data_IF_925821342929
#
_entry.id   IF_925821342929
#
_cell.length_a   1.000
_cell.length_b   1.000
_cell.length_c   1.000
_cell.angle_alpha   90.00
_cell.angle_beta   90.00
_cell.angle_gamma   90.00
#
_symmetry.space_group_name_H-M   'P 1'
#
loop_
_entity.id
_entity.type
_entity.pdbx_description
1 polymer ?
#
# COMPACT_ATOMS: atom_id res chain seq x y z
N UNK A 1 -27.03 -31.12 8.28
CA UNK A 1 -27.19 -31.85 9.83
C UNK A 1 -28.47 -31.31 10.43
N UNK A 2 -29.73 -31.35 8.99
CA UNK A 2 -30.90 -31.20 9.12
C UNK A 2 -32.02 -31.75 9.25
N UNK A 3 -31.89 -33.23 8.78
CA UNK A 3 -32.72 -34.06 8.10
C UNK A 3 -33.21 -35.33 9.58
N UNK A 4 -32.59 -34.96 10.65
CA UNK A 4 -32.99 -36.57 11.40
C UNK A 4 -33.43 -35.94 12.54
N UNK A 5 -34.09 -35.34 13.00
CA UNK A 5 -34.44 -34.39 14.02
C UNK A 5 -36.22 -34.22 14.29
N UNK A 6 -37.18 -35.41 14.04
CA UNK A 6 -38.40 -35.72 14.18
C UNK A 6 -38.56 -37.22 14.31
N UNK A 7 -38.08 -37.66 15.86
CA UNK A 7 -38.62 -38.38 16.47
C UNK A 7 -37.96 -38.98 17.39
N UNK A 8 -39.01 -38.78 18.57
CA UNK A 8 -38.81 -39.81 19.92
C UNK A 8 -37.55 -39.94 20.92
N UNK A 9 -37.50 -39.72 22.18
CA UNK A 9 -36.92 -39.64 23.40
C UNK A 9 -35.81 -39.17 23.83
N UNK A 10 -35.81 -39.18 25.30
CA UNK A 10 -34.83 -38.64 26.43
C UNK A 10 -33.61 -39.79 26.46
N UNK A 11 -32.63 -40.05 25.16
CA UNK A 11 -31.70 -40.91 25.15
C UNK A 11 -30.98 -39.69 24.91
N UNK A 12 -29.78 -39.93 25.88
CA UNK A 12 -28.31 -39.05 26.44
C UNK A 12 -27.99 -38.76 25.16
N UNK A 13 -27.58 -37.16 24.83
CA UNK A 13 -27.13 -36.55 23.60
C UNK A 13 -25.56 -37.78 23.10
N UNK A 14 -26.29 -38.59 22.11
CA UNK A 14 -24.94 -39.60 21.87
C UNK A 14 -24.55 -38.36 20.48
N UNK A 15 -23.82 -37.78 20.84
CA UNK A 15 -23.11 -36.74 19.79
C UNK A 15 -22.40 -38.07 19.02
N UNK A 16 -22.95 -37.81 17.35
CA UNK A 16 -22.19 -38.82 16.45
C UNK A 16 -21.30 -38.09 15.91
N UNK A 17 -19.95 -38.14 15.58
CA UNK A 17 -19.17 -37.58 15.32
C UNK A 17 -18.72 -38.05 13.88
N UNK A 18 -19.03 -37.73 12.61
CA UNK A 18 -18.69 -38.00 11.28
C UNK A 18 -17.17 -38.05 11.23
N UNK A 19 -16.36 -39.09 10.99
CA UNK A 19 -15.33 -39.17 10.72
C UNK A 19 -14.90 -39.24 9.26
N UNK A 20 -13.85 -39.41 8.73
CA UNK A 20 -13.19 -39.64 7.18
C UNK A 20 -12.94 -38.60 6.71
N UNK A 21 -11.58 -39.00 5.50
CA UNK A 21 -11.01 -38.01 4.38
C UNK A 21 -12.05 -36.60 4.01
N UNK A 22 -12.97 -37.13 3.46
CA UNK A 22 -13.58 -36.24 2.85
C UNK A 22 -14.74 -35.12 4.31
N UNK A 23 -15.44 -35.69 5.28
CA UNK A 23 -15.80 -34.76 6.13
C UNK A 23 -14.72 -34.00 6.61
N UNK A 24 -13.43 -34.44 6.81
CA UNK A 24 -12.35 -33.44 7.25
C UNK A 24 -11.64 -32.68 6.58
N UNK A 25 -11.87 -33.03 4.98
CA UNK A 25 -11.44 -31.54 4.10
C UNK A 25 -12.33 -30.95 4.17
N UNK A 26 -13.71 -31.19 3.78
CA UNK A 26 -14.81 -30.24 3.97
C UNK A 26 -14.79 -29.33 4.65
N UNK A 27 -14.64 -29.77 6.20
CA UNK A 27 -14.49 -28.77 7.57
C UNK A 27 -13.38 -28.36 7.59
N UNK A 28 -12.28 -28.57 7.49
CA UNK A 28 -10.98 -27.78 6.78
C UNK A 28 -10.96 -26.51 5.75
N UNK A 29 -12.13 -26.82 4.69
CA UNK A 29 -11.60 -25.74 4.00
C UNK A 29 -12.58 -24.97 4.27
N UNK A 30 -13.82 -25.06 5.05
CA UNK A 30 -14.57 -23.96 5.61
C UNK A 30 -14.30 -23.25 6.82
N UNK A 31 -13.25 -24.06 7.62
CA UNK A 31 -12.55 -23.66 8.77
C UNK A 31 -11.39 -22.49 8.25
N UNK A 32 -10.94 -22.32 7.26
CA UNK A 32 -10.05 -21.76 6.60
C UNK A 32 -10.94 -20.01 5.76
N UNK A 33 -11.82 -20.81 5.13
CA UNK A 33 -12.44 -20.00 4.81
C UNK A 33 -13.33 -19.02 5.64
N UNK A 34 -13.78 -19.20 6.94
CA UNK A 34 -14.53 -18.19 7.69
C UNK A 34 -12.75 -17.48 8.70
N UNK A 35 -12.08 -18.44 8.80
CA UNK A 35 -10.51 -17.79 9.28
C UNK A 35 -9.99 -17.06 8.04
N UNK A 36 -10.35 -16.86 6.44
CA UNK A 36 -9.71 -15.98 5.91
C UNK A 36 -11.06 -14.42 6.08
N UNK A 37 -12.37 -14.86 6.39
CA UNK A 37 -12.96 -13.74 5.85
C UNK A 37 -13.03 -12.50 7.54
N UNK A 38 -12.38 -13.75 8.54
CA UNK A 38 -12.18 -12.78 9.80
C UNK A 38 -10.90 -11.66 9.70
N UNK A 39 -9.96 -12.94 9.18
CA UNK A 39 -8.47 -12.12 9.32
C UNK A 39 -8.45 -11.16 8.16
N UNK A 40 -9.57 -11.04 7.11
CA UNK A 40 -9.22 -9.97 6.47
C UNK A 40 -9.98 -9.07 7.16
N UNK A 41 -11.51 -9.23 7.82
CA UNK A 41 -12.05 -8.23 8.35
C UNK A 41 -10.86 -7.44 9.44
N UNK A 42 -9.98 -7.99 10.08
CA UNK A 42 -9.58 -8.06 11.14
C UNK A 42 -8.45 -6.97 10.58
N UNK A 43 -7.39 -7.42 9.81
CA UNK A 43 -6.90 -6.36 8.56
C UNK A 43 -7.32 -5.38 8.15
N UNK A 44 -8.40 -5.54 7.53
CA UNK A 44 -8.98 -4.49 7.28
C UNK A 44 -9.18 -3.15 7.80
N UNK A 45 -9.46 -3.53 9.03
CA UNK A 45 -9.79 -2.94 10.12
C UNK A 45 -8.32 -1.96 11.15
N UNK A 46 -7.19 -2.93 11.20
CA UNK A 46 -6.26 -2.55 11.53
C UNK A 46 -5.43 -1.19 10.65
N UNK A 47 -5.36 -1.83 9.42
CA UNK A 47 -4.81 -0.80 8.44
C UNK A 47 -5.75 0.00 8.15
N UNK A 48 -6.56 0.02 8.35
CA UNK A 48 -8.02 0.90 8.42
C UNK A 48 -7.17 2.26 9.42
N UNK A 49 -6.97 1.60 10.58
CA UNK A 49 -6.38 2.07 11.31
C UNK A 49 -5.55 2.94 11.70
N UNK A 50 -4.50 2.05 11.39
CA UNK A 50 -2.81 3.03 10.79
C UNK A 50 -3.07 3.72 9.91
N UNK A 51 -4.30 3.78 8.84
CA UNK A 51 -4.05 4.97 7.50
C UNK A 51 -4.66 5.80 8.33
N UNK A 52 -5.92 5.89 9.38
CA UNK A 52 -6.61 6.84 9.93
C UNK A 52 -5.35 7.53 10.95
N UNK A 53 -4.58 7.02 11.21
CA UNK A 53 -3.87 7.68 12.38
C UNK A 53 -2.12 8.53 11.38
N UNK A 54 -2.09 7.57 10.49
CA UNK A 54 -0.87 8.36 9.85
C UNK A 54 -1.56 9.45 9.09
N UNK A 55 -2.65 9.65 8.61
CA UNK A 55 -3.48 10.80 8.23
C UNK A 55 -3.86 11.49 9.09
N UNK A 56 -4.26 11.23 10.05
CA UNK A 56 -4.68 12.00 10.77
C UNK A 56 -6.45 12.69 10.80
N UNK A 57 -6.85 11.64 9.11
CA UNK A 57 -8.39 12.28 9.02
C UNK A 57 -9.35 10.67 8.49
N UNK A 58 -10.27 10.55 8.93
CA UNK A 58 -10.56 9.45 8.92
C UNK A 58 -11.29 9.22 7.13
N UNK A 59 -11.76 10.29 6.87
CA UNK A 59 -12.27 9.94 5.73
C UNK A 59 -11.10 10.14 4.24
N UNK A 60 -9.84 10.93 4.70
CA UNK A 60 -8.90 10.28 3.76
C UNK A 60 -8.23 8.66 4.16
N UNK A 61 -8.38 8.46 5.18
CA UNK A 61 -7.64 7.47 5.57
C UNK A 61 -8.61 6.22 4.64
N UNK A 62 -9.91 6.01 5.09
CA UNK A 62 -10.74 5.61 4.15
C UNK A 62 -10.47 5.65 2.68
N UNK A 63 -10.33 6.53 2.27
CA UNK A 63 -10.21 6.54 0.73
C UNK A 63 -9.02 5.91 0.52
N UNK A 64 -7.92 5.94 1.23
CA UNK A 64 -6.51 5.77 0.51
C UNK A 64 -6.45 4.06 1.30
N UNK A 65 -7.86 3.52 1.28
CA UNK A 65 -7.92 1.79 0.64
C UNK A 65 -8.10 1.57 -0.17
N UNK A 66 -9.14 2.59 -1.28
CA UNK A 66 -9.42 1.80 -2.58
C UNK A 66 -8.04 1.48 -3.42
N UNK A 67 -6.76 2.18 -3.06
CA UNK A 67 -5.39 1.81 -3.86
C UNK A 67 -4.91 0.11 -3.36
N UNK A 68 -5.46 -0.18 -2.14
CA UNK A 68 -5.04 -1.15 -1.34
C UNK A 68 -6.03 -2.56 -1.88
N UNK A 69 -7.07 -2.30 -2.25
CA UNK A 69 -8.61 -3.37 -2.17
C UNK A 69 -8.41 -3.63 -3.87
N UNK A 70 -8.36 -2.58 -4.73
CA UNK A 70 -8.32 -2.81 -6.12
C UNK A 70 -7.21 -3.85 -6.52
N UNK A 71 -6.25 -3.86 -6.66
CA UNK A 71 -5.30 -5.08 -6.60
C UNK A 71 -5.81 -6.44 -6.50
N UNK A 72 -6.02 -6.37 -5.38
CA UNK A 72 -6.59 -8.23 -4.67
C UNK A 72 -8.04 -7.93 -5.06
N UNK A 73 -9.12 -7.10 -5.32
CA UNK A 73 -9.80 -7.44 -6.48
C UNK A 73 -9.85 -7.26 -7.75
N UNK A 74 -8.73 -6.75 -8.52
CA UNK A 74 -8.96 -7.62 -9.72
C UNK A 74 -8.30 -8.57 -10.06
N UNK A 75 -7.45 -9.28 -9.24
CA UNK A 75 -6.89 -10.68 -9.30
C UNK A 75 -7.74 -11.39 -8.93
N UNK A 76 -8.69 -11.65 -7.74
CA UNK A 76 -9.14 -12.54 -7.18
C UNK A 76 -10.45 -12.31 -8.56
N UNK A 77 -10.84 -11.44 -8.68
CA UNK A 77 -12.12 -11.30 -9.75
C UNK A 77 -11.65 -11.83 -11.11
N UNK A 78 -10.67 -12.08 -11.78
CA UNK A 78 -10.32 -12.34 -13.05
C UNK A 78 -10.16 -14.53 -12.39
N UNK A 79 -9.88 -14.74 -11.08
CA UNK A 79 -9.53 -16.24 -10.34
C UNK A 79 -11.05 -16.12 -10.48
N UNK A 80 -12.34 -15.65 -10.12
CA UNK A 80 -14.05 -16.22 -9.87
C UNK A 80 -14.29 -16.07 -11.36
N UNK A 81 -13.99 -14.63 -12.81
CA UNK A 81 -14.18 -15.02 -13.95
C UNK A 81 -14.04 -16.26 -14.66
N UNK A 82 -12.81 -16.85 -14.28
CA UNK A 82 -12.26 -17.97 -15.04
C UNK A 82 -13.03 -19.13 -14.33
N UNK A 83 -13.54 -19.38 -13.06
CA UNK A 83 -14.06 -20.31 -12.45
C UNK A 83 -13.69 -21.03 -11.92
N UNK A 84 -12.14 -20.57 -11.47
CA UNK A 84 -11.15 -21.53 -11.10
C UNK A 84 -11.55 -21.44 -9.33
N UNK A 85 -11.85 -22.85 -8.47
CA UNK A 85 -12.24 -22.75 -7.63
C UNK A 85 -11.05 -22.09 -6.29
N UNK A 86 -11.61 -21.42 -5.05
CA UNK A 86 -10.81 -21.27 -4.14
C UNK A 86 -10.19 -22.03 -3.05
N UNK A 87 -9.25 -22.04 -3.42
CA UNK A 87 -8.42 -22.72 -2.04
C UNK A 87 -7.35 -22.51 -1.43
N UNK A 88 -6.63 -23.60 -0.79
CA UNK A 88 -6.03 -22.91 0.15
C UNK A 88 -4.76 -22.11 0.11
N UNK A 89 -4.51 -21.87 -1.13
CA UNK A 89 -3.52 -21.25 -1.88
C UNK A 89 -3.66 -20.04 -2.29
N UNK A 90 -4.74 -20.12 -2.84
CA UNK A 90 -5.52 -18.71 -3.12
C UNK A 90 -5.82 -17.99 -1.59
N UNK A 91 -6.55 -18.54 -0.60
CA UNK A 91 -6.99 -18.32 0.57
C UNK A 91 -5.40 -17.45 1.17
N UNK A 92 -4.66 -17.78 0.95
CA UNK A 92 -3.26 -17.41 1.92
C UNK A 92 -2.57 -15.93 1.21
N UNK A 93 -2.50 -16.92 -0.62
CA UNK A 93 -2.21 -15.12 -1.37
C UNK A 93 -3.19 -14.12 -1.03
N UNK A 94 -4.30 -14.19 -0.66
CA UNK A 94 -5.07 -13.06 0.14
C UNK A 94 -4.74 -12.28 0.97
N UNK A 95 -4.52 -13.16 1.71
CA UNK A 95 -3.90 -12.31 3.52
C UNK A 95 -2.47 -11.89 3.23
N UNK A 96 -1.47 -12.40 2.43
CA UNK A 96 -0.45 -11.99 2.41
C UNK A 96 -0.48 -10.56 1.37
N UNK A 97 -0.78 -10.92 0.15
CA UNK A 97 -1.19 -9.64 -0.75
C UNK A 97 -1.53 -8.00 0.11
N UNK A 98 -2.59 -8.15 1.36
CA UNK A 98 -2.73 -6.94 1.74
C UNK A 98 -1.98 -6.57 2.26
N UNK A 99 -0.98 -7.08 3.04
CA UNK A 99 0.20 -6.67 3.93
C UNK A 99 0.48 -6.04 2.62
N UNK A 100 0.90 -6.17 1.62
CA UNK A 100 2.22 -6.25 0.84
C UNK A 100 1.42 -4.74 0.28
N UNK A 101 0.26 -4.60 -0.30
CA UNK A 101 -0.55 -3.53 -1.14
C UNK A 101 -0.24 -2.29 -0.11
N UNK A 102 -0.69 -2.83 1.13
CA UNK A 102 -0.83 -1.41 1.91
C UNK A 102 1.41 -0.77 2.14
N UNK A 103 2.08 -1.42 2.00
CA UNK A 103 3.45 -1.01 2.10
C UNK A 103 3.51 -0.02 1.00
N UNK A 104 3.37 -0.61 -0.51
CA UNK A 104 3.66 0.69 -1.27
C UNK A 104 2.86 1.86 -1.21
N UNK A 105 1.11 1.80 -0.46
CA UNK A 105 0.65 3.11 -0.75
C UNK A 105 1.19 3.83 0.75
N UNK A 106 1.70 3.00 2.14
CA UNK A 106 2.18 3.86 3.43
C UNK A 106 3.29 4.77 2.64
N UNK A 107 4.40 3.74 1.95
CA UNK A 107 5.99 4.61 1.42
C UNK A 107 5.58 5.94 0.72
N UNK A 108 4.59 5.76 -0.23
CA UNK A 108 4.31 7.47 -1.17
C UNK A 108 3.18 7.99 -0.36
N UNK A 109 2.92 8.19 0.61
CA UNK A 109 2.00 8.74 1.16
C UNK A 109 3.09 8.87 2.42
N UNK A 110 3.65 8.46 3.00
CA UNK A 110 4.57 9.36 3.85
C UNK A 110 5.38 10.01 3.09
N UNK A 111 6.10 10.22 1.97
CA UNK A 111 7.11 10.85 1.18
C UNK A 111 5.71 12.36 0.61
N UNK A 112 4.81 12.08 0.25
CA UNK A 112 4.12 12.88 -0.20
C UNK A 112 3.52 14.19 1.33
N UNK A 113 2.97 13.17 2.47
CA UNK A 113 3.39 14.64 3.49
C UNK A 113 4.26 15.11 3.73
N UNK A 114 5.55 14.56 3.81
CA UNK A 114 6.61 15.10 4.02
C UNK A 114 7.08 16.52 3.13
N UNK A 115 6.47 16.39 2.03
CA UNK A 115 6.74 17.43 0.63
C UNK A 115 5.84 18.63 0.96
N UNK A 116 4.33 17.93 1.66
CA UNK A 116 3.37 19.33 2.30
C UNK A 116 3.97 19.85 3.48
N UNK A 117 5.12 19.06 4.66
CA UNK A 117 5.32 19.73 5.63
C UNK A 117 6.25 20.53 5.60
N UNK A 118 6.99 20.35 4.04
CA UNK A 118 7.78 21.27 3.62
C UNK A 118 7.63 22.03 2.74
N UNK A 119 6.60 22.68 2.63
CA UNK A 119 5.56 23.71 2.39
C UNK A 119 5.09 23.73 0.84
N UNK A 120 5.80 21.98 -0.15
CA UNK A 120 5.52 22.28 -1.27
C UNK A 120 3.96 22.55 -1.81
N UNK A 121 3.62 22.55 -3.23
CA UNK A 121 2.48 22.75 -3.38
C UNK A 121 1.98 21.06 -3.51
N UNK A 122 0.42 20.39 -3.82
CA UNK A 122 0.53 19.22 -3.79
C UNK A 122 1.09 18.57 -4.65
N UNK A 123 1.04 19.33 -6.10
CA UNK A 123 1.77 18.61 -7.75
C UNK A 123 2.81 18.49 -7.46
N UNK A 124 3.65 19.13 -6.72
CA UNK A 124 5.19 19.21 -6.51
C UNK A 124 5.45 17.85 -5.48
N UNK A 125 4.54 18.07 -4.40
CA UNK A 125 4.40 16.96 -3.41
C UNK A 125 4.57 15.43 -3.64
N UNK A 126 3.13 15.57 -5.03
CA UNK A 126 3.22 14.26 -5.72
C UNK A 126 4.21 13.28 -6.22
N UNK A 127 4.65 14.87 -7.16
CA UNK A 127 5.81 14.44 -8.22
C UNK A 127 7.31 14.14 -7.05
N UNK A 128 7.86 14.74 -6.15
CA UNK A 128 8.67 14.30 -4.89
C UNK A 128 8.61 13.31 -4.15
N UNK A 129 7.22 12.64 -4.16
CA UNK A 129 7.49 11.23 -3.20
C UNK A 129 7.54 10.40 -4.81
N UNK A 130 6.92 10.35 -5.98
CA UNK A 130 7.24 9.50 -7.07
C UNK A 130 8.11 9.75 -7.57
N UNK A 131 9.55 10.70 -7.28
CA UNK A 131 10.85 10.47 -7.70
C UNK A 131 11.70 9.94 -6.51
N UNK A 132 11.29 9.88 -5.34
CA UNK A 132 11.96 9.56 -4.34
C UNK A 132 11.73 8.04 -4.17
N UNK A 133 10.13 7.33 -4.04
CA UNK A 133 10.02 6.35 -3.85
C UNK A 133 9.87 5.32 -4.84
N UNK A 134 9.20 5.82 -6.05
CA UNK A 134 8.97 5.22 -7.53
C UNK A 134 9.87 3.92 -7.62
N UNK A 135 11.17 4.34 -7.90
CA UNK A 135 12.47 3.31 -8.23
C UNK A 135 12.27 2.30 -7.02
N UNK A 136 12.38 2.31 -5.65
CA UNK A 136 12.61 1.72 -4.82
C UNK A 136 11.20 0.82 -4.33
N UNK A 137 10.17 1.15 -5.07
CA UNK A 137 8.83 0.47 -5.17
C UNK A 137 9.09 -0.85 -6.28
N UNK A 138 9.55 -0.21 -7.47
CA UNK A 138 9.86 -0.91 -8.39
C UNK A 138 10.70 -1.44 -8.30
N UNK A 139 11.99 -1.65 -7.26
CA UNK A 139 12.91 -2.48 -7.44
C UNK A 139 12.22 -4.12 -6.39
N UNK A 140 11.56 -3.25 -5.36
CA UNK A 140 11.22 -4.41 -4.43
C UNK A 140 10.46 -5.56 -4.93
N UNK A 141 9.29 -4.64 -5.51
CA UNK A 141 8.07 -5.22 -6.29
C UNK A 141 8.62 -6.39 -7.53
N UNK A 142 9.82 -5.92 -7.91
CA UNK A 142 10.50 -6.66 -9.11
C UNK A 142 11.26 -7.99 -8.33
N UNK A 143 11.95 -7.76 -7.19
CA UNK A 143 12.60 -9.10 -6.48
C UNK A 143 11.47 -10.32 -6.27
N UNK A 144 10.35 -9.29 -5.85
CA UNK A 144 9.26 -10.23 -5.04
C UNK A 144 8.75 -10.57 -5.82
N UNK A 145 8.48 -9.97 -6.77
CA UNK A 145 7.33 -10.78 -7.62
C UNK A 145 7.96 -11.77 -8.79
N UNK A 146 9.52 -11.67 -9.12
CA UNK A 146 10.51 -12.89 -9.81
C UNK A 146 10.45 -14.09 -8.35
N UNK A 147 10.51 -13.79 -7.34
CA UNK A 147 10.84 -14.41 -6.16
C UNK A 147 9.59 -15.51 -5.88
N UNK A 148 8.81 -14.94 -6.09
CA UNK A 148 7.03 -15.20 -6.10
C UNK A 148 7.18 -16.57 -7.41
N UNK A 149 7.12 -15.72 -8.42
CA UNK A 149 7.58 -16.35 -9.75
C UNK A 149 7.96 -17.82 -9.94
N UNK A 150 9.35 -17.82 -8.83
CA UNK A 150 9.99 -19.18 -8.99
C UNK A 150 9.44 -20.53 -8.22
N UNK A 151 8.40 -19.62 -7.47
CA UNK A 151 7.24 -21.08 -6.71
C UNK A 151 6.04 -21.69 -7.87
N UNK A 152 6.32 -21.11 -9.23
CA UNK A 152 5.16 -21.66 -9.89
C UNK A 152 5.44 -22.85 -10.76
N UNK A 153 6.88 -23.74 -11.10
CA UNK A 153 7.15 -24.82 -11.29
C UNK A 153 7.20 -25.73 -10.35
N UNK A 154 6.28 -25.46 -8.51
CA UNK A 154 6.32 -26.60 -8.11
C UNK A 154 5.35 -27.24 -8.24
N UNK A 155 5.49 -28.91 -7.72
CA UNK A 155 4.43 -30.10 -8.07
C UNK A 155 3.40 -29.85 -7.04
N UNK A 156 3.70 -28.43 -5.90
CA UNK A 156 2.48 -29.03 -4.56
C UNK A 156 2.24 -27.57 -5.39
N UNK A 157 0.74 -28.00 -5.57
CA UNK A 157 -0.49 -27.20 -6.76
C UNK A 157 -0.84 -25.93 -5.39
N UNK A 158 -0.50 -25.89 -4.58
CA UNK A 158 -0.65 -25.16 -3.00
C UNK A 158 0.30 -24.03 -3.75
N UNK A 159 1.38 -24.42 -3.42
CA UNK A 159 2.65 -23.38 -3.68
C UNK A 159 2.78 -22.83 -5.03
N UNK A 160 2.54 -23.57 -6.68
CA UNK A 160 2.50 -23.49 -7.93
C UNK A 160 1.66 -22.57 -7.84
N UNK A 161 0.11 -22.25 -7.30
CA UNK A 161 -1.14 -21.18 -7.08
C UNK A 161 -0.51 -20.10 -6.56
N UNK A 162 -0.11 -20.08 -5.50
CA UNK A 162 0.32 -19.08 -4.64
C UNK A 162 1.44 -18.46 -5.36
N UNK A 163 2.43 -18.57 -5.87
CA UNK A 163 3.58 -18.15 -6.42
C UNK A 163 3.13 -17.19 -7.94
N UNK A 164 2.45 -17.59 -8.64
CA UNK A 164 1.61 -16.86 -9.73
C UNK A 164 1.01 -16.45 -9.47
N UNK A 165 -0.35 -16.31 -8.52
CA UNK A 165 -1.15 -15.26 -7.89
C UNK A 165 -0.38 -14.11 -6.94
N UNK A 166 0.57 -14.37 -6.25
CA UNK A 166 1.18 -13.54 -5.83
C UNK A 166 1.91 -12.49 -6.90
N UNK A 167 2.84 -12.54 -7.43
CA UNK A 167 3.63 -12.27 -8.65
C UNK A 167 2.34 -11.27 -9.44
N UNK A 168 1.60 -11.78 -10.02
CA UNK A 168 0.35 -10.96 -10.75
C UNK A 168 -0.28 -9.89 -10.00
N UNK A 169 -0.31 -10.16 -8.38
CA UNK A 169 -0.70 -9.11 -7.70
C UNK A 169 0.02 -8.04 -6.95
N UNK A 170 1.70 -8.72 -6.83
CA UNK A 170 2.33 -7.43 -6.42
C UNK A 170 2.75 -6.40 -7.72
N UNK A 171 2.67 -7.31 -9.12
CA UNK A 171 2.37 -6.42 -10.37
C UNK A 171 1.12 -5.06 -10.57
N UNK A 172 -0.34 -5.83 -10.10
CA UNK A 172 -1.11 -5.04 -10.10
C UNK A 172 -1.11 -4.08 -8.52
N UNK A 173 -0.24 -4.49 -7.61
CA UNK A 173 -0.08 -3.52 -6.65
C UNK A 173 0.86 -1.99 -6.80
N UNK A 174 1.53 -2.50 -7.10
CA UNK A 174 2.72 -1.66 -8.27
C UNK A 174 2.26 -0.77 -8.90
N UNK A 175 1.27 -1.02 -9.90
CA UNK A 175 0.65 -0.86 -10.70
C UNK A 175 -0.28 0.32 -9.82
N UNK A 176 -1.32 -0.14 -9.23
CA UNK A 176 -2.44 0.39 -8.60
C UNK A 176 -1.45 2.03 -7.60
N UNK A 177 -0.56 1.55 -6.84
CA UNK A 177 0.39 2.23 -5.77
C UNK A 177 0.97 3.58 -7.01
N UNK A 178 1.61 3.40 -8.34
CA UNK A 178 2.32 4.44 -9.17
C UNK A 178 1.33 5.18 -10.00
N UNK A 179 0.17 4.41 -10.40
CA UNK A 179 -0.61 5.39 -11.21
C UNK A 179 -2.09 6.07 -10.53
N UNK A 180 -2.66 4.74 -9.71
CA UNK A 180 -4.02 5.12 -9.18
C UNK A 180 -4.07 5.78 -8.08
N UNK A 181 -2.85 5.66 -7.39
CA UNK A 181 -3.42 6.81 -5.78
C UNK A 181 -2.32 8.10 -6.22
N UNK A 182 -1.55 8.18 -6.83
CA UNK A 182 -1.04 9.74 -7.22
C UNK A 182 -2.21 10.35 -8.26
N UNK A 183 -3.03 10.22 -8.64
CA UNK A 183 -4.19 9.98 -9.48
C UNK A 183 -4.83 10.52 -8.29
N UNK A 184 -5.44 9.82 -7.24
CA UNK A 184 -6.03 9.87 -6.07
C UNK A 184 -5.77 11.35 -5.23
N UNK A 185 -4.58 11.53 -5.35
CA UNK A 185 -3.82 12.26 -4.37
C UNK A 185 -4.13 13.71 -4.91
N UNK A 186 -3.70 13.85 -6.56
CA UNK A 186 -4.18 14.63 -7.31
C UNK A 186 -5.39 15.25 -7.23
N UNK A 187 -6.59 14.21 -7.04
CA UNK A 187 -7.72 14.24 -6.62
C UNK A 187 -8.57 15.15 -5.54
N UNK A 188 -10.31 14.72 -5.16
CA UNK A 188 -10.10 15.46 -4.07
C UNK A 188 -9.97 14.55 -2.61
N UNK A 189 -8.88 13.60 -2.51
CA UNK A 189 -8.40 13.28 -1.45
C UNK A 189 -6.86 14.19 -1.07
N UNK A 190 -5.96 13.87 -1.82
CA UNK A 190 -5.23 15.10 -1.93
C UNK A 190 -4.80 16.12 -0.96
N UNK A 191 -6.38 17.01 -1.60
CA UNK A 191 -7.33 18.32 -0.89
C UNK A 191 -7.36 17.93 0.57
N UNK A 192 -8.20 17.02 0.85
CA UNK A 192 -8.21 16.63 2.40
C UNK A 192 -6.98 16.21 3.09
N UNK A 193 -6.35 15.82 2.42
CA UNK A 193 -4.81 15.00 2.87
C UNK A 193 -4.25 16.65 3.64
N UNK A 194 -3.52 17.84 2.53
CA UNK A 194 -3.19 19.21 2.54
C UNK A 194 -3.54 19.38 3.30
N UNK A 195 -5.51 19.73 3.46
CA UNK A 195 -5.38 20.76 4.79
C UNK A 195 -5.54 20.23 6.16
N UNK A 196 -5.29 19.26 6.33
CA UNK A 196 -4.61 18.02 7.37
C UNK A 196 -3.28 19.01 8.10
N UNK A 197 -2.48 18.27 6.90
CA UNK A 197 -1.15 18.20 7.20
C UNK A 197 -1.42 20.05 7.49
N UNK A 198 -1.83 20.58 6.81
CA UNK A 198 -1.28 22.18 6.90
C UNK A 198 -1.81 22.71 8.46
N UNK A 199 -2.90 22.03 9.20
CA UNK A 199 -3.25 22.30 10.55
C UNK A 199 -2.58 21.57 11.69
N UNK A 200 -1.49 20.73 11.39
CA UNK A 200 -0.86 19.97 12.22
C UNK A 200 0.21 21.15 12.78
N UNK A 201 0.32 21.19 14.52
CA UNK A 201 1.30 22.22 14.84
C UNK A 201 3.10 21.82 14.77
N UNK A 202 3.62 20.67 13.88
CA UNK A 202 4.25 20.18 13.74
C UNK A 202 5.01 20.60 12.13
N UNK A 203 4.22 20.99 11.63
CA UNK A 203 4.39 22.07 9.93
C UNK A 203 4.21 23.35 10.23
N UNK A 204 4.10 23.85 11.54
CA UNK A 204 4.45 25.37 11.69
C UNK A 204 5.74 25.45 12.18
N UNK A 205 6.08 24.75 13.01
CA UNK A 205 7.58 24.52 13.77
C UNK A 205 8.84 24.23 12.57
N UNK A 206 8.56 23.86 11.85
CA UNK A 206 9.31 23.31 10.69
C UNK A 206 9.76 24.64 9.81
N UNK A 207 8.85 24.88 9.23
CA UNK A 207 8.46 26.62 8.87
C UNK A 207 9.30 27.75 9.44
N UNK A 208 8.96 27.28 10.90
CA UNK A 208 8.95 28.69 11.43
C UNK A 208 11.08 28.41 11.43
N UNK A 209 11.66 27.33 11.65
CA UNK A 209 13.21 26.70 11.72
C UNK A 209 13.31 27.05 10.16
N UNK A 210 12.54 27.04 9.38
CA UNK A 210 13.24 26.93 7.74
C UNK A 210 13.55 28.67 7.64
N UNK A 211 12.44 29.08 7.99
CA UNK A 211 12.70 30.76 7.95
C UNK A 211 14.05 31.18 8.51
N UNK A 212 14.12 30.76 9.54
CA UNK A 212 14.93 30.86 10.05
C UNK A 212 17.02 30.95 9.76
N UNK A 213 16.88 29.86 8.70
CA UNK A 213 17.99 29.31 8.45
C UNK A 213 18.47 29.88 7.45
N UNK A 214 18.20 30.95 6.71
CA UNK A 214 18.03 31.76 5.39
C UNK A 214 19.24 32.53 5.60
N UNK A 215 20.90 31.87 5.02
CA UNK A 215 21.66 32.74 5.34
C UNK A 215 21.64 33.48 4.19
N UNK A 216 22.29 35.29 4.69
CA UNK A 216 21.90 36.16 3.99
C UNK A 216 23.20 36.30 3.08
N UNK A 217 23.24 35.69 1.82
CA UNK A 217 24.51 35.76 1.04
C UNK A 217 24.22 37.18 0.23
N UNK A 218 24.88 38.03 0.92
CA UNK A 218 24.90 39.31 0.18
C UNK A 218 26.20 39.48 -0.75
N UNK A 219 25.59 39.53 -2.09
CA UNK A 219 26.51 39.68 -3.17
C UNK A 219 27.12 40.84 -3.04
N UNK A 220 28.25 41.05 -2.63
CA UNK A 220 29.38 42.41 -2.37
C UNK A 220 29.36 42.67 -3.89
N UNK A 221 28.80 43.48 -4.61
CA UNK A 221 29.64 43.66 -6.62
C UNK A 221 30.24 44.58 -6.30
N UNK A 222 31.95 44.25 -6.29
CA UNK A 222 32.49 44.67 -6.78
C UNK A 222 32.63 45.44 -7.98
N UNK A 223 32.17 46.73 -8.14
CA UNK A 223 32.19 47.57 -8.74
C UNK A 223 33.42 48.53 -8.18
N UNK A 224 34.78 48.60 -9.09
CA UNK A 224 35.53 49.76 -9.37
C UNK A 224 36.98 49.71 -10.10
N UNK A 225 37.36 50.35 -10.94
CA UNK A 225 38.27 50.81 -11.69
C UNK A 225 38.78 49.74 -12.79
N UNK A 226 38.20 50.31 -14.19
CA UNK A 226 38.01 51.61 -14.62
C UNK A 226 39.86 52.00 -15.16
N UNK A 227 39.89 51.31 -16.27
CA UNK A 227 40.67 52.17 -17.39
C UNK A 227 42.08 53.00 -17.21
N UNK A 228 43.63 52.11 -17.37
CA UNK A 228 44.24 53.28 -18.00
C UNK A 228 45.83 52.37 -18.44
N UNK A 229 46.11 51.68 -19.14
CA UNK A 229 47.44 51.14 -19.68
C UNK A 229 47.38 51.89 -20.80
N UNK A 230 47.82 52.74 -21.20
CA UNK A 230 48.36 53.45 -22.73
C UNK A 230 49.41 54.70 -22.23
N UNK A 231 50.64 54.33 -22.56
CA UNK A 231 51.66 54.86 -22.27
C UNK A 231 52.72 55.31 -21.19
N UNK A 232 53.73 54.28 -21.44
CA UNK A 232 54.96 54.75 -20.55
C UNK A 232 56.47 53.57 -21.62
N UNK A 233 56.15 53.43 -22.47
CA UNK A 233 57.48 52.96 -23.28
C UNK A 233 58.03 54.14 -24.39
N UNK A 234 58.59 54.87 -23.90
CA UNK A 234 59.10 56.08 -24.36
C UNK A 234 60.55 57.06 -23.46
N UNK A 235 61.71 56.15 -23.19
CA UNK A 235 62.34 56.40 -21.78
C UNK A 235 63.91 55.87 -22.14
#
# INVERSE_FOLDING_TARGET
TEVLNEEGGELAEVGFKVTGMVPLFLRTQQAVLESLINSFGLAFLLIGGVMIILLKNPIAGLLTMLPNILPIGVVFGMISWYGMPVDIGTMITASVALGIAVDGTLHLLTWFREGIHAGKSRQESIVQALEHCGPAMWHTSAVVGVGLLMLAPADLLLVCRFGWLMAALVGAALLADIIFLPALLAGPLGALIERTVKKDPLSKQKQEDSKSYSPRFRIVSTTEGGENQSKEEAG
#
